data_IF_164789651380
#
_entry.id   IF_164789651380
#
_cell.length_a   1.000
_cell.length_b   1.000
_cell.length_c   1.000
_cell.angle_alpha   90.00
_cell.angle_beta   90.00
_cell.angle_gamma   90.00
#
_symmetry.space_group_name_H-M   'P 1'
#
loop_
_entity.id
_entity.type
_entity.pdbx_description
1 polymer ?
#
# COMPACT_ATOMS: atom_id res chain seq x y z
N UNK A 1 -10.75 19.10 14.00
CA UNK A 1 -9.51 18.55 13.96
C UNK A 1 -9.08 17.68 14.67
N UNK A 2 -9.62 16.30 15.66
CA UNK A 2 -9.43 15.54 16.01
C UNK A 2 -9.73 14.66 14.37
N UNK A 3 -10.31 14.59 13.99
CA UNK A 3 -10.48 13.58 12.61
C UNK A 3 -9.42 13.78 11.61
N UNK A 4 -9.24 15.06 11.29
CA UNK A 4 -8.16 14.83 10.37
C UNK A 4 -6.76 14.74 11.06
N UNK A 5 -6.62 14.77 12.71
CA UNK A 5 -5.16 14.30 13.02
C UNK A 5 -5.01 12.38 13.33
N UNK A 6 -6.24 12.16 12.91
CA UNK A 6 -6.68 10.62 13.37
C UNK A 6 -6.24 9.68 11.79
N UNK A 7 -6.93 10.98 10.43
CA UNK A 7 -6.40 9.96 9.72
C UNK A 7 -5.01 10.42 9.00
N UNK A 8 -4.74 11.55 9.54
CA UNK A 8 -2.88 11.74 9.60
C UNK A 8 -1.89 10.81 9.86
N UNK A 9 -2.10 10.32 10.90
CA UNK A 9 -1.61 9.08 11.82
C UNK A 9 -1.92 7.94 11.41
N UNK A 10 -3.24 7.52 10.81
CA UNK A 10 -3.64 6.14 10.42
C UNK A 10 -3.01 6.33 9.17
N UNK A 11 -3.07 7.04 7.66
CA UNK A 11 -2.35 7.10 6.80
C UNK A 11 -1.01 7.16 6.65
N UNK A 12 0.21 7.54 7.69
CA UNK A 12 1.13 7.24 8.22
C UNK A 12 1.57 6.08 8.66
N UNK A 13 0.71 5.21 9.39
CA UNK A 13 1.02 4.20 9.81
C UNK A 13 1.24 3.12 8.90
N UNK A 14 0.04 2.98 7.53
CA UNK A 14 0.02 2.40 7.08
C UNK A 14 0.88 3.22 5.84
N UNK A 15 1.34 4.09 5.62
CA UNK A 15 2.71 3.89 4.79
C UNK A 15 4.32 3.68 4.91
N UNK A 16 4.14 3.14 6.60
CA UNK A 16 5.12 3.26 7.35
C UNK A 16 4.91 1.25 6.66
N UNK A 17 3.79 0.47 7.01
CA UNK A 17 3.36 -0.49 6.36
C UNK A 17 3.69 -1.20 5.02
N UNK A 18 3.68 -0.21 3.98
CA UNK A 18 3.39 0.13 2.80
C UNK A 18 5.49 -0.38 2.13
N UNK A 19 5.76 0.85 3.08
CA UNK A 19 7.46 0.87 2.65
C UNK A 19 8.16 -0.60 3.13
N UNK A 20 7.55 -1.31 4.20
CA UNK A 20 7.94 -2.53 5.11
C UNK A 20 7.69 -3.76 4.20
N UNK A 21 6.42 -3.53 3.26
CA UNK A 21 6.16 -4.30 2.47
C UNK A 21 6.95 -4.44 1.42
N UNK A 22 6.91 -3.09 0.68
CA UNK A 22 8.42 -3.12 -0.01
C UNK A 22 9.90 -3.47 0.51
N UNK A 23 9.89 -3.69 0.95
CA UNK A 23 11.39 -3.91 1.86
C UNK A 23 11.25 -5.14 1.94
N UNK A 24 10.31 -5.93 2.30
CA UNK A 24 10.34 -7.56 2.94
C UNK A 24 10.57 -8.35 1.19
N UNK A 25 9.23 -7.89 0.19
CA UNK A 25 9.31 -8.04 -0.69
C UNK A 25 10.40 -7.82 -1.50
N UNK A 26 11.60 -7.25 -1.07
CA UNK A 26 12.74 -7.15 -1.72
C UNK A 26 14.09 -7.74 -1.36
N UNK A 27 13.74 -7.92 0.00
CA UNK A 27 14.81 -9.13 0.95
C UNK A 27 14.43 -10.26 0.36
N UNK A 28 13.37 -10.82 0.35
CA UNK A 28 12.60 -12.13 0.49
C UNK A 28 12.01 -12.23 -1.01
N UNK A 29 12.66 -12.65 -1.62
CA UNK A 29 12.52 -13.17 -3.56
C UNK A 29 11.20 -14.32 -3.29
N UNK A 30 11.25 -15.16 -2.51
CA UNK A 30 10.23 -16.41 -2.40
C UNK A 30 8.94 -15.75 -1.47
N UNK A 31 8.51 -14.67 -1.06
CA UNK A 31 7.75 -14.07 -0.81
C UNK A 31 6.82 -13.26 -1.12
N UNK A 32 7.49 -13.18 -2.62
CA UNK A 32 6.84 -11.97 -3.87
C UNK A 32 5.59 -12.60 -4.39
N UNK A 33 4.68 -12.55 -3.57
CA UNK A 33 3.02 -13.02 -4.32
C UNK A 33 2.70 -13.15 -5.64
N UNK A 34 2.93 -11.84 -6.33
CA UNK A 34 2.55 -11.71 -7.54
C UNK A 34 4.08 -10.84 -8.50
N UNK A 35 4.66 -11.38 -9.22
CA UNK A 35 4.89 -10.36 -10.47
C UNK A 35 4.42 -10.72 -11.82
N UNK A 36 3.19 -9.73 -11.44
CA UNK A 36 2.06 -9.49 -13.25
C UNK A 36 3.52 -9.43 -14.00
N UNK A 37 4.09 -10.14 -14.42
CA UNK A 37 5.07 -9.40 -16.13
C UNK A 37 4.11 -8.83 -17.17
N UNK A 38 3.54 -8.01 -16.86
CA UNK A 38 2.86 -7.34 -18.20
C UNK A 38 3.93 -7.69 -19.39
N UNK A 39 3.91 -8.08 -20.37
CA UNK A 39 4.98 -8.41 -21.31
C UNK A 39 4.15 -7.90 -22.57
N UNK A 40 4.60 -6.97 -23.28
CA UNK A 40 4.51 -5.89 -24.32
C UNK A 40 5.64 -6.44 -25.25
N UNK A 41 5.86 -6.73 -26.41
CA UNK A 41 6.49 -6.74 -27.39
C UNK A 41 8.00 -5.79 -27.02
N UNK A 42 7.83 -5.00 -26.72
CA UNK A 42 9.03 -3.61 -26.18
C UNK A 42 9.53 -3.24 -24.57
N UNK A 43 7.99 -4.17 -23.74
CA UNK A 43 8.25 -3.90 -22.23
C UNK A 43 7.84 -4.98 -21.53
N UNK A 44 9.03 -5.17 -20.04
CA UNK A 44 8.49 -6.04 -19.30
C UNK A 44 8.35 -5.06 -17.96
N UNK A 45 7.13 -5.17 -17.78
CA UNK A 45 6.50 -4.21 -15.86
C UNK A 45 6.34 -4.89 -15.05
N UNK A 46 7.28 -5.13 -13.85
CA UNK A 46 7.25 -6.13 -12.78
C UNK A 46 6.48 -5.61 -11.96
N UNK A 47 5.09 -5.44 -11.40
CA UNK A 47 4.04 -4.86 -10.28
C UNK A 47 4.15 -5.84 -8.73
N UNK A 48 5.22 -5.26 -7.73
CA UNK A 48 5.11 -6.07 -7.21
C UNK A 48 3.81 -5.36 -6.08
N UNK A 49 3.14 -6.60 -5.28
CA UNK A 49 1.54 -6.43 -4.50
C UNK A 49 2.16 -6.45 -3.35
N UNK A 50 3.22 -7.11 -2.63
CA UNK A 50 3.23 -7.48 -1.03
C UNK A 50 2.96 -5.65 -0.46
N UNK A 51 3.36 -4.76 -0.64
CA UNK A 51 2.99 -3.69 0.07
C UNK A 51 1.58 -3.28 0.58
N UNK A 52 0.75 -3.87 -0.66
CA UNK A 52 -0.59 -3.83 -0.80
C UNK A 52 -1.60 -4.61 0.31
N UNK A 53 -0.58 -5.67 0.39
CA UNK A 53 -1.38 -6.55 1.28
C UNK A 53 -0.50 -6.21 3.07
N UNK A 54 0.30 -5.54 3.16
CA UNK A 54 0.85 -4.89 4.38
C UNK A 54 0.05 -3.75 4.93
N UNK A 55 -0.38 -3.10 3.69
CA UNK A 55 -1.81 -1.94 4.20
C UNK A 55 -2.99 -2.73 4.42
N UNK A 56 -3.29 -3.34 3.82
CA UNK A 56 -4.33 -4.05 3.84
C UNK A 56 -4.70 -4.58 5.20
N UNK A 57 -3.76 -5.41 5.88
CA UNK A 57 -3.12 -6.26 7.55
C UNK A 57 -3.62 -4.84 8.07
N UNK A 58 -3.06 -3.78 7.77
CA UNK A 58 -3.10 -2.67 8.99
C UNK A 58 -4.09 -1.90 9.08
N UNK A 59 -5.18 -1.82 7.86
CA UNK A 59 -6.46 -1.38 7.71
C UNK A 59 -7.01 -2.27 8.45
N UNK A 60 -6.90 -3.96 8.74
CA UNK A 60 -8.24 -4.37 9.31
C UNK A 60 -7.61 -4.24 10.48
N UNK A 61 -6.46 -4.21 11.01
CA UNK A 61 -6.48 -4.22 12.56
C UNK A 61 -6.95 -2.85 13.25
N UNK A 62 -6.73 -1.61 12.34
CA UNK A 62 -7.75 -0.17 12.72
C UNK A 62 -9.16 -0.71 12.92
N UNK A 63 -10.17 -1.74 11.90
CA UNK A 63 -10.96 -1.78 12.13
C UNK A 63 -11.52 -2.41 13.22
N UNK A 64 -10.64 -3.59 13.36
CA UNK A 64 -10.62 -4.95 14.95
C UNK A 64 -10.45 -3.39 16.13
N UNK A 65 -9.58 -2.54 15.81
CA UNK A 65 -9.63 -1.76 17.43
C UNK A 65 -10.88 -1.16 17.12
N UNK A 66 -11.56 -0.41 15.86
CA UNK A 66 -12.07 0.12 16.60
C UNK A 66 -13.32 -0.43 16.68
N UNK A 67 -13.75 -1.53 16.27
CA UNK A 67 -15.07 -2.50 16.86
C UNK A 67 -14.77 -2.86 18.29
N UNK A 68 -13.42 -3.15 18.95
CA UNK A 68 -12.77 -3.06 20.19
C UNK A 68 -13.64 -2.01 21.04
N UNK A 69 -13.94 -1.18 20.51
CA UNK A 69 -13.43 0.56 20.95
C UNK A 69 -15.04 1.16 21.18
N UNK A 70 -15.82 0.18 19.96
CA UNK A 70 -17.02 0.28 20.13
C UNK A 70 -17.76 1.49 19.21
N UNK A 71 -16.37 1.61 18.61
CA UNK A 71 -16.48 3.57 17.37
C UNK A 71 -16.27 2.94 16.11
N UNK A 72 -16.98 1.99 15.81
CA UNK A 72 -17.10 1.58 14.45
C UNK A 72 -17.14 2.28 13.14
N UNK A 73 -18.52 2.87 13.20
CA UNK A 73 -18.61 3.74 11.97
C UNK A 73 -17.49 5.11 12.39
N UNK A 74 -16.93 5.85 12.88
CA UNK A 74 -16.09 6.89 12.88
C UNK A 74 -15.03 6.33 12.74
N UNK A 75 -14.69 5.35 13.44
CA UNK A 75 -13.33 4.60 12.90
C UNK A 75 -12.92 4.20 11.40
N UNK A 76 -14.09 3.06 10.79
CA UNK A 76 -14.46 3.08 9.17
C UNK A 76 -14.05 3.61 8.57
N UNK A 77 -14.84 4.91 8.67
CA UNK A 77 -14.85 6.44 7.53
C UNK A 77 -13.47 6.63 7.92
N UNK A 78 -12.56 6.96 9.18
CA UNK A 78 -11.35 7.91 8.97
C UNK A 78 -10.68 6.77 8.82
N UNK A 79 -10.34 5.19 8.64
CA UNK A 79 -9.42 4.44 8.50
C UNK A 79 -9.56 4.31 6.57
N UNK A 80 -10.92 4.22 5.75
CA UNK A 80 -11.03 4.03 4.62
C UNK A 80 -10.33 5.72 3.88
N UNK A 81 -10.79 6.56 4.63
CA UNK A 81 -10.01 7.82 3.82
C UNK A 81 -8.55 7.70 3.69
N UNK A 82 -8.05 7.03 5.45
CA UNK A 82 -6.56 6.97 5.29
C UNK A 82 -5.78 5.99 4.32
N UNK A 83 -7.20 4.78 4.30
CA UNK A 83 -6.49 3.95 2.89
C UNK A 83 -6.36 4.33 1.71
N UNK A 84 -7.42 4.97 1.06
CA UNK A 84 -7.56 5.44 -0.19
C UNK A 84 -6.33 6.71 -0.19
N UNK A 85 -5.59 7.46 0.62
CA UNK A 85 -5.02 8.74 0.76
C UNK A 85 -3.57 7.56 0.22
N UNK A 86 -3.23 6.78 1.10
CA UNK A 86 -2.20 5.85 1.14
C UNK A 86 -1.96 5.12 -0.70
N UNK A 87 -3.29 4.55 -0.88
CA UNK A 87 -3.12 3.52 -1.87
C UNK A 87 -3.19 4.79 -3.04
N UNK A 88 -3.59 5.93 -3.34
CA UNK A 88 -3.12 6.66 -4.50
C UNK A 88 -2.04 7.75 -4.11
N UNK A 89 -1.22 8.13 -2.71
CA UNK A 89 0.30 8.36 -2.90
C UNK A 89 1.13 7.17 -3.20
N UNK A 90 1.00 5.70 -2.68
CA UNK A 90 2.06 4.91 -3.41
C UNK A 90 1.51 4.42 -4.48
N UNK A 91 0.47 4.06 -4.94
CA UNK A 91 0.47 4.19 -6.46
C UNK A 91 1.56 5.28 -7.28
N UNK A 92 0.98 6.70 -6.89
CA UNK A 92 1.89 7.59 -7.64
C UNK A 92 3.19 7.79 -7.35
N UNK A 93 3.71 7.59 -6.23
CA UNK A 93 4.87 6.98 -6.66
C UNK A 93 5.79 6.00 -6.82
N UNK A 94 5.30 4.56 -6.91
CA UNK A 94 5.40 3.08 -7.55
C UNK A 94 5.49 4.19 -9.17
N UNK A 95 4.48 4.64 -9.43
CA UNK A 95 4.75 4.55 -10.84
C UNK A 95 5.53 5.55 -11.53
N UNK A 96 6.36 6.62 -11.13
CA UNK A 96 7.50 7.44 -11.00
C UNK A 96 8.44 6.58 -10.76
N UNK A 97 8.58 5.26 -10.09
CA UNK A 97 10.10 4.44 -10.05
C UNK A 97 9.77 3.36 -11.14
N UNK A 98 9.32 3.76 -12.21
CA UNK A 98 8.70 1.91 -13.22
C UNK A 98 9.94 3.03 -14.41
N UNK A 99 10.98 2.30 -14.53
CA UNK A 99 12.03 2.43 -14.76
C UNK A 99 11.76 1.90 -15.98
N UNK A 100 11.26 2.78 -17.45
CA UNK A 100 10.80 2.18 -19.02
C UNK A 100 12.74 1.49 -19.29
N UNK A 101 12.61 0.37 -19.43
CA UNK A 101 13.80 -0.51 -19.71
C UNK A 101 13.79 -0.87 -21.01
N UNK A 102 14.19 0.24 -21.68
CA UNK A 102 14.58 0.29 -23.24
C UNK A 102 14.95 -0.75 -23.75
N UNK A 103 14.22 -2.02 -24.14
CA UNK A 103 14.96 -3.05 -24.95
C UNK A 103 15.86 -2.30 -26.55
N UNK A 104 16.75 -1.95 -26.02
CA UNK A 104 17.87 -1.62 -27.09
C UNK A 104 17.52 -2.48 -28.25
N UNK A 105 17.08 -2.30 -29.85
CA UNK A 105 16.77 -3.58 -30.93
C UNK A 105 18.62 -3.20 -31.20
#
# INVERSE_FOLDING_TARGET
MRTALAVLGQTLLMFVAALGGFMVGAAVPALRISRVTAHTDLYTRTYDFDWLIAVLLVYAALIAYGIMRKRTKTCAISATIALVITVAIVVFFTQIGVKEVYAMA
#
